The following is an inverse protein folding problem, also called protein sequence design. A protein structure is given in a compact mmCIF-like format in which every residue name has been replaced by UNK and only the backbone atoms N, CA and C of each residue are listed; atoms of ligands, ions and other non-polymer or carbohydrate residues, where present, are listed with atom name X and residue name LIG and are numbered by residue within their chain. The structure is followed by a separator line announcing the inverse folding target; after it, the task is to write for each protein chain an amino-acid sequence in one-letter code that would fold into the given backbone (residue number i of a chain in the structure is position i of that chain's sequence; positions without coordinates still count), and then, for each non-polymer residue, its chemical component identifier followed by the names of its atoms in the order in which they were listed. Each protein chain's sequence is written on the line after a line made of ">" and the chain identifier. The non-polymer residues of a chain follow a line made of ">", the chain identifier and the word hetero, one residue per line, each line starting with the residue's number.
data_IF_631611548318
#
_entry.id   IF_631611548318
#
_cell.length_a   1.000
_cell.length_b   1.000
_cell.length_c   1.000
_cell.angle_alpha   90.00
_cell.angle_beta   90.00
_cell.angle_gamma   90.00
#
_symmetry.space_group_name_H-M   'P 1'
#
loop_
_entity.id
_entity.type
_entity.pdbx_description
1 polymer ?
#
# COMPACT_ATOMS: atom_id res chain seq x y z
N UNK A 1 -25.58 11.68 -8.64
CA UNK A 1 -24.24 10.66 -8.29
C UNK A 1 -23.67 9.73 -8.85
N UNK A 2 -22.60 10.37 -9.75
CA UNK A 2 -21.73 9.53 -11.09
C UNK A 2 -21.07 8.17 -10.36
N UNK A 3 -21.43 7.28 -10.81
CA UNK A 3 -21.12 6.06 -10.92
C UNK A 3 -19.17 6.29 -11.09
N UNK A 4 -18.29 6.18 -10.61
CA UNK A 4 -16.74 6.38 -11.24
C UNK A 4 -16.41 5.65 -11.45
N UNK A 5 -16.10 5.39 -12.66
CA UNK A 5 -15.31 4.02 -13.37
C UNK A 5 -14.11 3.79 -12.96
N UNK A 6 -13.75 2.52 -12.01
CA UNK A 6 -12.15 2.72 -11.47
C UNK A 6 -11.49 1.53 -12.46
N UNK A 7 -10.41 2.05 -12.63
CA UNK A 7 -9.52 1.54 -13.58
C UNK A 7 -8.16 0.57 -12.51
N UNK A 8 -8.70 -0.55 -12.86
CA UNK A 8 -7.40 -1.52 -11.97
C UNK A 8 -5.80 -1.22 -12.77
N UNK A 9 -4.60 -1.29 -11.69
CA UNK A 9 -3.61 -0.53 -12.66
C UNK A 9 -3.11 -2.48 -12.64
N UNK A 10 -2.70 -2.35 -13.88
CA UNK A 10 -1.88 -2.81 -14.62
C UNK A 10 -0.50 -2.71 -15.06
N UNK A 11 0.55 -3.72 -13.92
CA UNK A 11 1.87 -3.53 -15.08
C UNK A 11 2.64 -4.50 -15.98
N UNK A 12 2.55 -3.20 -17.30
CA UNK A 12 2.82 -3.93 -18.42
C UNK A 12 4.77 -4.67 -18.47
N UNK A 13 5.02 -5.21 -18.75
CA UNK A 13 6.37 -5.98 -18.75
C UNK A 13 6.29 -5.81 -19.86
N UNK A 14 7.43 -4.78 -20.37
CA UNK A 14 8.16 -4.28 -21.45
C UNK A 14 9.24 -5.56 -21.92
N UNK A 15 8.94 -6.84 -22.26
CA UNK A 15 9.68 -7.99 -22.93
C UNK A 15 11.44 -7.00 -24.13
N UNK A 16 12.13 -7.19 -23.72
CA UNK A 16 12.88 -6.75 -24.32
C UNK A 16 13.62 -7.57 -25.26
N UNK A 17 13.21 -7.39 -27.08
CA UNK A 17 13.88 -8.06 -27.72
C UNK A 17 15.10 -8.09 -28.31
N UNK A 18 15.85 -8.88 -28.07
CA UNK A 18 17.50 -9.08 -28.53
C UNK A 18 18.04 -8.79 -30.19
N UNK A 19 18.52 -7.98 -30.54
CA UNK A 19 19.52 -7.38 -31.53
C UNK A 19 20.72 -7.27 -31.63
N UNK A 20 21.60 -8.60 -31.94
CA UNK A 20 23.03 -8.57 -32.22
C UNK A 20 23.48 -7.53 -33.73
N UNK A 21 24.66 -7.06 -33.57
CA UNK A 21 25.83 -6.54 -35.00
C UNK A 21 26.59 -6.50 -34.15
N UNK A 22 27.85 -6.66 -35.39
CA UNK A 22 28.94 -6.80 -35.09
C UNK A 22 29.87 -5.70 -35.27
N UNK A 23 31.59 -6.03 -34.54
CA UNK A 23 32.29 -5.32 -34.60
C UNK A 23 32.60 -4.67 -36.31
N UNK A 24 33.56 -3.68 -36.42
CA UNK A 24 34.18 -3.29 -36.91
C UNK A 24 35.64 -2.19 -36.87
N UNK A 25 36.74 -2.75 -37.10
CA UNK A 25 38.38 -1.29 -37.24
C UNK A 25 38.05 -0.57 -38.03
N UNK A 26 38.66 0.40 -37.54
CA UNK A 26 39.57 1.63 -38.60
C UNK A 26 40.28 2.54 -38.00
N UNK A 27 41.33 2.66 -38.12
CA UNK A 27 42.78 3.66 -38.06
C UNK A 27 42.42 4.86 -37.96
N UNK A 28 43.17 6.07 -38.18
CA UNK A 28 44.84 6.56 -37.74
C UNK A 28 44.95 8.01 -37.67
N UNK A 29 45.78 8.55 -36.93
CA UNK A 29 46.49 10.06 -37.16
C UNK A 29 45.49 11.22 -36.92
N UNK A 30 46.16 12.10 -36.37
CA UNK A 30 48.06 12.69 -36.01
C UNK A 30 47.71 13.91 -34.89
N UNK A 31 49.35 14.09 -34.93
CA UNK A 31 49.64 14.94 -33.93
C UNK A 31 49.31 16.38 -34.22
N UNK A 32 49.83 17.42 -33.20
CA UNK A 32 50.01 18.61 -32.76
C UNK A 32 50.24 19.47 -31.66
N UNK A 33 51.30 19.46 -30.84
CA UNK A 33 51.45 20.62 -29.57
C UNK A 33 52.12 22.09 -30.04
N UNK A 34 52.87 22.23 -28.89
CA UNK A 34 52.48 22.94 -27.75
C UNK A 34 52.21 24.49 -27.33
N UNK A 35 52.00 25.20 -26.24
CA UNK A 35 53.13 26.24 -26.03
C UNK A 35 52.25 26.98 -24.89
N UNK A 36 53.53 27.08 -23.83
CA UNK A 36 53.56 27.64 -22.33
C UNK A 36 53.77 29.42 -22.25
N UNK A 37 52.73 29.75 -21.12
CA UNK A 37 53.01 30.58 -20.77
C UNK A 37 52.53 30.78 -18.86
N UNK A 38 53.92 31.57 -18.24
CA UNK A 38 53.56 31.21 -16.78
C UNK A 38 53.78 32.79 -16.70
N UNK A 39 52.90 33.68 -15.75
CA UNK A 39 52.62 34.95 -15.16
C UNK A 39 51.78 34.85 -13.82
N UNK A 40 52.16 35.83 -13.22
CA UNK A 40 51.72 35.92 -11.86
C UNK A 40 51.08 36.86 -11.16
N UNK A 41 50.17 36.69 -10.08
CA UNK A 41 49.60 37.89 -9.57
C UNK A 41 48.23 38.81 -9.42
N UNK A 42 48.13 38.86 -8.21
CA UNK A 42 47.13 39.77 -7.63
C UNK A 42 45.18 39.74 -7.75
N UNK A 43 44.86 40.03 -6.45
CA UNK A 43 44.04 39.28 -5.72
C UNK A 43 42.58 39.75 -6.84
N UNK A 44 41.72 39.27 -6.29
CA UNK A 44 39.85 39.68 -6.14
C UNK A 44 38.82 38.49 -6.02
N UNK A 45 38.29 38.53 -5.01
CA UNK A 45 36.84 38.16 -4.90
C UNK A 45 36.57 36.64 -5.09
N UNK A 46 35.75 36.00 -4.10
CA UNK A 46 35.02 34.64 -4.38
C UNK A 46 33.61 34.83 -4.85
N UNK A 47 33.94 35.12 -6.72
CA UNK A 47 32.31 34.53 -6.68
C UNK A 47 31.91 33.36 -6.58
N UNK A 48 30.82 33.17 -5.63
CA UNK A 48 30.42 32.01 -5.57
C UNK A 48 29.76 31.24 -6.98
N UNK A 49 30.64 30.90 -7.49
CA UNK A 49 30.06 29.88 -8.68
C UNK A 49 28.97 28.75 -8.34
N UNK A 50 27.67 28.86 -7.70
CA UNK A 50 26.56 27.83 -7.21
C UNK A 50 26.62 27.17 -8.73
N UNK A 51 27.20 26.23 -9.61
CA UNK A 51 27.07 25.13 -10.54
C UNK A 51 26.17 24.25 -10.33
N UNK A 52 24.68 24.63 -10.63
CA UNK A 52 24.04 23.30 -10.08
C UNK A 52 23.90 22.74 -11.52
N UNK A 53 24.87 21.85 -11.11
CA UNK A 53 24.65 20.60 -12.13
C UNK A 53 24.04 19.45 -11.62
N UNK A 54 22.98 19.23 -11.73
CA UNK A 54 22.14 18.37 -11.77
C UNK A 54 21.96 17.45 -12.81
N UNK A 55 23.21 16.27 -13.09
CA UNK A 55 23.88 15.40 -13.66
C UNK A 55 24.47 14.36 -13.22
N UNK A 56 23.96 13.93 -12.32
CA UNK A 56 24.24 12.28 -12.02
C UNK A 56 23.36 11.39 -11.88
N UNK A 57 23.22 10.92 -13.05
CA UNK A 57 22.40 9.28 -13.19
C UNK A 57 23.39 8.28 -12.18
N UNK A 58 22.67 7.96 -10.99
CA UNK A 58 23.02 7.02 -10.45
C UNK A 58 22.69 6.41 -11.00
N UNK A 59 24.06 5.65 -11.23
CA UNK A 59 23.99 3.70 -12.07
C UNK A 59 23.10 3.10 -11.25
N UNK A 60 23.22 2.18 -12.04
CA UNK A 60 22.04 0.69 -11.97
C UNK A 60 22.99 -0.15 -10.90
N UNK A 61 22.89 -0.13 -9.48
CA UNK A 61 23.69 -1.30 -8.60
C UNK A 61 22.51 -1.78 -8.31
N UNK A 62 21.89 -2.87 -8.57
CA UNK A 62 21.49 -3.75 -7.74
C UNK A 62 21.58 -4.55 -6.40
N UNK A 63 21.47 -3.91 -5.63
CA UNK A 63 21.49 -4.21 -4.53
C UNK A 63 20.82 -3.61 -3.27
N UNK A 64 19.73 -4.61 -2.86
CA UNK A 64 19.25 -4.50 -1.42
C UNK A 64 18.79 -3.04 -0.70
N UNK A 65 19.06 -1.54 -1.32
CA UNK A 65 18.70 -0.66 -0.47
C UNK A 65 17.60 -0.73 -0.30
N UNK A 66 16.99 -0.55 0.82
CA UNK A 66 15.74 -0.31 1.33
C UNK A 66 15.68 1.29 1.60
N UNK A 67 15.17 2.20 0.57
CA UNK A 67 15.32 3.30 0.41
C UNK A 67 13.89 4.11 1.29
N UNK A 68 14.37 4.51 2.05
CA UNK A 68 13.05 5.30 3.09
C UNK A 68 12.82 6.63 2.18
N UNK A 69 11.60 7.16 2.67
CA UNK A 69 11.30 8.35 1.87
C UNK A 69 9.58 8.54 2.58
N UNK A 70 9.39 9.91 2.21
CA UNK A 70 8.37 10.87 2.62
C UNK A 70 6.64 10.40 1.91
N UNK A 71 5.38 9.44 2.37
CA UNK A 71 4.09 9.77 1.70
C UNK A 71 3.55 10.31 2.45
N UNK A 72 2.61 10.95 1.46
CA UNK A 72 1.42 11.74 2.18
C UNK A 72 0.06 10.78 1.69
N UNK A 73 -0.56 10.98 2.90
CA UNK A 73 -2.22 9.94 2.95
C UNK A 73 -3.30 10.74 2.93
N UNK A 74 -4.41 11.13 2.65
CA UNK A 74 -5.47 12.62 2.71
C UNK A 74 -6.26 10.89 2.90
N UNK A 75 -6.92 11.33 4.24
CA UNK A 75 -7.59 10.59 5.08
C UNK A 75 -8.78 11.35 5.53
N UNK A 76 -9.31 12.17 4.97
CA UNK A 76 -10.61 12.57 4.92
C UNK A 76 -11.59 11.95 4.83
N UNK A 77 -11.74 10.54 4.48
CA UNK A 77 -12.73 9.56 4.02
C UNK A 77 -12.82 8.84 5.64
N UNK A 78 -11.87 8.39 6.15
CA UNK A 78 -11.66 7.84 7.00
C UNK A 78 -11.77 8.54 8.39
N UNK A 79 -10.68 9.89 9.01
CA UNK A 79 -10.87 10.71 9.80
C UNK A 79 -11.17 12.13 9.71
N UNK A 80 -12.36 12.55 9.64
CA UNK A 80 -12.48 14.09 9.51
C UNK A 80 -11.79 14.83 9.93
N UNK A 81 -11.09 15.05 11.44
CA UNK A 81 -10.69 16.08 11.69
C UNK A 81 -9.08 15.67 10.99
N UNK A 82 -8.56 15.09 10.41
CA UNK A 82 -7.61 14.24 9.77
C UNK A 82 -7.32 14.74 8.50
N UNK A 83 -7.24 15.74 7.84
CA UNK A 83 -7.08 15.65 6.28
C UNK A 83 -5.98 14.63 5.69
N UNK A 84 -4.73 14.79 6.21
CA UNK A 84 -3.57 13.72 5.65
C UNK A 84 -2.86 13.61 6.85
N UNK A 85 -2.42 12.48 6.51
CA UNK A 85 -1.00 11.48 7.24
C UNK A 85 -0.24 11.49 6.43
N UNK A 86 0.94 11.98 7.17
CA UNK A 86 2.36 11.80 6.10
C UNK A 86 3.60 11.07 7.44
N UNK A 87 3.62 9.84 7.07
CA UNK A 87 4.30 8.66 7.04
C UNK A 87 5.86 8.42 6.17
N UNK A 88 6.80 8.11 7.29
CA UNK A 88 8.08 7.88 6.78
C UNK A 88 8.24 6.31 6.72
N UNK A 89 8.54 5.84 5.52
CA UNK A 89 8.61 4.63 4.82
C UNK A 89 9.47 4.22 3.92
N UNK A 90 9.53 2.99 3.94
CA UNK A 90 10.76 2.17 2.62
C UNK A 90 9.75 2.07 1.43
N UNK A 91 10.32 1.63 0.45
CA UNK A 91 10.20 1.22 -0.77
C UNK A 91 9.02 0.09 -0.61
N UNK A 92 9.80 -0.86 0.33
CA UNK A 92 9.43 -2.27 0.43
C UNK A 92 7.88 -2.25 0.95
N UNK A 93 7.31 -0.99 1.69
CA UNK A 93 6.43 -1.44 2.31
C UNK A 93 5.09 -1.22 1.12
N UNK A 94 4.22 -2.22 1.60
CA UNK A 94 3.22 -2.41 0.87
C UNK A 94 1.99 -1.33 0.93
N UNK A 95 0.67 -1.29 0.71
CA UNK A 95 -0.01 -0.77 0.42
C UNK A 95 -1.24 -0.66 2.05
N UNK A 96 -0.96 -2.54 1.97
CA UNK A 96 -1.43 -2.74 3.56
C UNK A 96 -0.71 -2.14 4.41
N UNK A 97 0.61 -2.87 4.51
CA UNK A 97 1.27 -1.98 5.83
C UNK A 97 1.06 -0.66 5.66
N UNK A 98 0.74 0.20 4.53
CA UNK A 98 0.30 1.83 4.99
C UNK A 98 -0.68 1.74 5.81
N UNK A 99 -1.95 1.03 5.36
CA UNK A 99 -3.33 1.38 5.77
C UNK A 99 -3.36 0.68 7.12
N UNK A 100 -2.56 -0.51 7.80
CA UNK A 100 -2.51 -1.16 8.92
C UNK A 100 -1.46 -0.02 9.92
N UNK A 101 -0.49 0.64 9.04
CA UNK A 101 -0.08 1.61 10.11
C UNK A 101 -0.87 2.91 10.30
N UNK A 102 -2.06 3.54 9.47
CA UNK A 102 -2.86 4.63 9.11
C UNK A 102 -3.69 4.21 11.00
N UNK A 103 -4.49 3.11 10.21
CA UNK A 103 -5.30 2.08 10.92
C UNK A 103 -5.32 2.37 12.68
N UNK A 104 -3.44 1.74 12.98
CA UNK A 104 -2.96 1.96 14.49
C UNK A 104 -3.01 3.24 14.88
N UNK A 105 -2.40 4.03 14.21
CA UNK A 105 -2.39 5.54 14.61
C UNK A 105 -3.22 6.30 14.61
N UNK A 106 -4.75 5.95 14.00
CA UNK A 106 -5.77 6.61 14.43
C UNK A 106 -6.76 5.93 15.59
N UNK A 107 -5.99 4.53 16.12
CA UNK A 107 -7.19 3.89 16.99
C UNK A 107 -7.92 3.07 16.60
N UNK A 108 -8.44 3.00 14.89
CA UNK A 108 -9.25 2.00 14.41
C UNK A 108 -9.27 0.88 14.30
N UNK A 109 -8.17 -0.04 14.57
CA UNK A 109 -8.22 -1.12 14.82
C UNK A 109 -9.03 -2.20 15.43
N UNK A 110 -10.10 -1.66 15.59
CA UNK A 110 -11.30 -2.73 16.14
C UNK A 110 -12.41 -2.61 14.94
N UNK A 111 -11.85 -2.08 13.50
CA UNK A 111 -12.47 -2.20 11.91
C UNK A 111 -11.54 -3.13 11.54
N UNK A 112 -12.12 -3.59 10.41
CA UNK A 112 -11.62 -4.57 9.61
C UNK A 112 -10.75 -4.08 8.85
N UNK A 113 -9.29 -4.06 8.33
CA UNK A 113 -8.49 -3.77 8.03
C UNK A 113 -8.62 -3.82 6.31
N UNK A 114 -9.11 -5.03 6.03
CA UNK A 114 -9.67 -5.36 4.64
C UNK A 114 -10.40 -4.54 4.09
N UNK A 115 -11.25 -4.08 4.70
CA UNK A 115 -12.22 -2.51 4.69
C UNK A 115 -11.46 -1.25 3.67
N UNK A 116 -10.26 -1.22 4.06
CA UNK A 116 -9.83 0.00 3.85
C UNK A 116 -8.79 -0.32 2.53
N UNK A 117 -8.83 1.03 1.88
CA UNK A 117 -7.87 0.78 0.70
C UNK A 117 -7.54 2.42 -0.12
N UNK A 118 -5.84 1.86 -0.44
CA UNK A 118 -5.66 3.00 -1.28
C UNK A 118 -5.46 3.62 -2.99
N UNK A 119 -6.37 4.85 -2.78
CA UNK A 119 -6.86 4.91 -4.63
C UNK A 119 -5.82 6.31 -4.40
N UNK A 120 -4.77 5.89 -5.66
CA UNK A 120 -3.51 6.67 -6.18
C UNK A 120 -4.53 7.89 -7.58
N UNK A 121 -4.43 9.29 -7.04
CA UNK A 121 -5.02 9.90 -7.99
C UNK A 121 -3.29 10.37 -8.85
N UNK A 122 -3.62 10.06 -10.31
CA UNK A 122 -2.58 10.77 -10.92
C UNK A 122 -2.97 11.69 -12.26
N UNK A 123 -2.10 12.73 -11.63
CA UNK A 123 -2.28 13.75 -12.99
C UNK A 123 -1.82 13.98 -13.86
N UNK A 124 -2.62 14.42 -15.09
CA UNK A 124 -1.35 14.36 -15.86
C UNK A 124 -1.96 15.74 -16.82
N UNK A 125 -0.94 16.48 -17.37
CA UNK A 125 -1.20 17.32 -18.33
C UNK A 125 -1.25 17.48 -19.69
N UNK A 126 -2.58 17.52 -20.74
CA UNK A 126 -2.52 17.31 -22.21
C UNK A 126 -3.55 18.15 -22.12
N UNK A 127 -2.07 18.95 -23.62
CA UNK A 127 -2.52 20.23 -24.15
C UNK A 127 -3.29 21.14 -23.26
N UNK A 128 -2.68 21.41 -22.20
CA UNK A 128 -2.94 22.54 -21.09
C UNK A 128 -4.11 22.62 -20.33
N UNK A 129 -4.75 20.85 -20.00
CA UNK A 129 -5.54 20.74 -19.59
C UNK A 129 -5.12 19.66 -18.53
N UNK A 130 -5.52 19.52 -17.28
CA UNK A 130 -5.02 18.42 -16.12
C UNK A 130 -6.30 17.80 -15.95
N UNK A 131 -6.12 16.29 -16.68
CA UNK A 131 -7.11 14.79 -16.18
C UNK A 131 -6.38 13.99 -14.91
N UNK A 132 -7.43 13.87 -14.52
CA UNK A 132 -7.15 12.84 -13.29
C UNK A 132 -7.51 11.53 -13.37
N UNK A 133 -6.45 10.76 -13.12
CA UNK A 133 -6.77 9.21 -13.32
C UNK A 133 -7.02 8.91 -11.80
N UNK A 134 -7.94 8.12 -11.35
CA UNK A 134 -8.01 7.16 -9.63
C UNK A 134 -7.50 6.01 -10.09
N UNK A 135 -6.78 5.46 -9.48
CA UNK A 135 -6.14 4.05 -9.53
C UNK A 135 -6.13 3.47 -8.47
N UNK A 136 -7.18 2.12 -8.19
CA UNK A 136 -7.35 1.54 -6.78
C UNK A 136 -5.65 0.74 -6.60
N UNK A 137 -4.97 0.77 -5.59
CA UNK A 137 -3.87 -0.39 -5.22
C UNK A 137 -4.03 -1.65 -4.97
N UNK A 138 -3.73 -1.97 -5.64
CA UNK A 138 -3.70 -4.00 -4.93
C UNK A 138 -3.14 -3.68 -3.18
N UNK A 139 -3.05 -4.49 -2.57
CA UNK A 139 -2.35 -4.65 -1.30
C UNK A 139 -1.24 -4.87 -0.84
N UNK A 140 -0.60 -5.36 -2.30
CA UNK A 140 0.95 -5.45 -2.36
C UNK A 140 1.23 -4.64 -3.02
N UNK A 141 0.95 -3.73 -3.77
CA UNK A 141 1.66 -2.94 -4.13
C UNK A 141 2.07 -1.32 -3.53
N UNK A 142 3.02 -1.05 -4.02
CA UNK A 142 4.58 -0.13 -3.26
C UNK A 142 4.20 1.29 -3.04
N UNK A 143 3.47 1.96 -2.65
CA UNK A 143 3.00 3.17 -2.89
C UNK A 143 4.24 4.10 -2.81
N UNK A 144 5.43 4.25 -2.08
CA UNK A 144 6.27 5.05 -2.05
C UNK A 144 7.03 4.78 -3.14
N UNK A 145 6.99 3.14 -3.96
CA UNK A 145 7.99 3.19 -5.32
C UNK A 145 6.96 3.60 -6.32
N UNK A 146 5.84 3.71 -6.23
CA UNK A 146 5.04 4.60 -7.28
C UNK A 146 5.16 6.03 -7.12
N UNK A 147 5.10 6.45 -6.27
CA UNK A 147 5.42 8.36 -5.79
C UNK A 147 6.13 8.55 -6.99
N UNK A 148 7.31 7.59 -6.94
CA UNK A 148 8.63 8.14 -7.28
C UNK A 148 8.85 7.91 -8.86
N UNK A 149 7.99 7.29 -9.17
CA UNK A 149 7.64 7.01 -10.81
C UNK A 149 6.84 8.27 -11.30
N UNK A 150 6.00 9.34 -10.55
CA UNK A 150 5.56 10.73 -10.84
C UNK A 150 6.14 11.58 -10.67
N UNK A 151 6.54 12.76 -11.45
CA UNK A 151 6.92 13.95 -10.85
C UNK A 151 6.50 14.62 -9.83
N UNK A 152 6.83 15.66 -9.05
CA UNK A 152 6.39 15.89 -7.92
C UNK A 152 5.42 16.57 -8.24
N UNK A 153 4.37 16.25 -7.16
CA UNK A 153 2.85 16.69 -6.90
C UNK A 153 2.05 16.37 -8.13
N UNK A 154 2.53 15.22 -9.06
CA UNK A 154 1.62 14.94 -9.96
C UNK A 154 0.88 13.21 -9.25
N UNK A 155 1.18 12.93 -8.16
CA UNK A 155 0.73 11.86 -7.26
C UNK A 155 0.10 11.83 -5.88
N UNK A 156 -1.11 11.61 -6.17
CA UNK A 156 -1.58 12.17 -4.46
C UNK A 156 -2.39 10.17 -3.63
N UNK A 157 -2.33 10.13 -2.71
CA UNK A 157 -2.36 8.97 -2.12
C UNK A 157 -3.88 9.23 -1.10
N UNK A 158 -5.06 8.52 -1.25
CA UNK A 158 -6.13 8.51 -0.10
C UNK A 158 -6.73 7.31 0.50
N UNK A 159 -6.50 7.34 1.64
CA UNK A 159 -7.20 6.11 2.28
C UNK A 159 -8.58 6.27 2.18
N UNK A 160 -9.11 5.01 1.88
CA UNK A 160 -10.64 5.34 1.54
C UNK A 160 -11.54 4.00 2.31
N UNK A 161 -12.45 3.86 2.46
CA UNK A 161 -13.49 2.65 3.36
C UNK A 161 -13.90 2.43 2.11
N UNK A 162 -13.96 0.96 1.63
CA UNK A 162 -14.24 0.31 0.59
C UNK A 162 -16.43 -0.07 1.40
N UNK A 163 -17.41 0.39 0.43
CA UNK A 163 -18.69 -0.30 0.96
C UNK A 163 -19.31 -1.43 1.09
N UNK A 164 -18.49 -2.49 0.33
CA UNK A 164 -18.84 -3.51 0.06
C UNK A 164 -18.62 -4.68 1.42
N UNK A 165 -18.60 -4.07 2.03
CA UNK A 165 -18.40 -4.86 3.80
C UNK A 165 -20.09 -5.32 4.19
N UNK A 166 -19.64 -6.45 4.67
CA UNK A 166 -21.13 -7.80 4.92
C UNK A 166 -21.22 -7.51 6.65
N UNK A 167 -22.32 -7.50 6.98
CA UNK A 167 -22.69 -7.06 8.22
C UNK A 167 -22.87 -8.68 8.83
N UNK A 168 -21.85 -9.24 9.26
CA UNK A 168 -21.55 -10.42 10.15
C UNK A 168 -21.94 -10.77 11.24
N UNK A 169 -22.66 -11.72 12.02
CA UNK A 169 -22.94 -11.66 13.46
C UNK A 169 -21.88 -12.84 13.99
N UNK A 170 -20.96 -12.81 14.72
CA UNK A 170 -20.25 -13.96 15.38
C UNK A 170 -20.60 -13.86 17.21
N UNK A 171 -21.24 -15.21 17.40
CA UNK A 171 -21.75 -15.50 18.53
C UNK A 171 -20.67 -15.81 19.51
N UNK A 172 -20.45 -14.97 20.35
CA UNK A 172 -19.55 -14.97 21.52
C UNK A 172 -19.44 -16.22 23.01
N UNK A 173 -20.69 -15.93 23.06
CA UNK A 173 -21.14 -16.52 24.13
C UNK A 173 -20.35 -17.81 25.10
N UNK A 174 -19.64 -18.90 24.08
CA UNK A 174 -19.09 -19.31 24.86
C UNK A 174 -17.63 -19.70 25.00
N UNK A 175 -17.02 -17.40 25.11
CA UNK A 175 -16.21 -17.36 25.55
C UNK A 175 -16.25 -16.08 26.42
N UNK A 176 -17.14 -15.70 26.22
CA UNK A 176 -17.59 -14.51 27.52
C UNK A 176 -19.47 -15.00 27.24
N UNK A 177 -19.73 -15.18 28.42
CA UNK A 177 -21.14 -15.66 28.62
C UNK A 177 -22.16 -14.60 28.97
N UNK A 178 -21.63 -13.55 28.86
CA UNK A 178 -22.40 -12.07 29.41
C UNK A 178 -22.62 -11.83 28.16
N UNK A 179 -22.01 -12.12 27.10
CA UNK A 179 -22.87 -11.61 25.60
C UNK A 179 -23.06 -12.92 24.69
N UNK A 180 -24.01 -11.89 23.72
CA UNK A 180 -24.78 -13.23 22.91
C UNK A 180 -24.13 -13.62 21.76
N UNK A 181 -23.52 -12.09 20.76
CA UNK A 181 -22.93 -12.18 19.86
C UNK A 181 -22.32 -10.67 19.72
N UNK A 182 -21.24 -10.98 18.59
CA UNK A 182 -21.15 -9.17 18.63
C UNK A 182 -21.31 -8.86 17.08
N UNK A 183 -21.61 -7.57 16.40
CA UNK A 183 -21.46 -7.51 15.01
C UNK A 183 -20.46 -6.62 14.11
N UNK A 184 -19.58 -7.08 13.39
CA UNK A 184 -18.51 -6.80 12.74
C UNK A 184 -18.98 -6.71 11.22
N UNK A 185 -18.72 -5.39 10.83
CA UNK A 185 -18.81 -5.59 9.34
C UNK A 185 -17.21 -5.77 8.60
N UNK A 186 -17.20 -7.13 7.71
CA UNK A 186 -16.68 -7.91 7.34
C UNK A 186 -16.28 -7.70 5.85
N UNK A 187 -15.48 -7.49 5.38
CA UNK A 187 -14.82 -7.99 3.69
C UNK A 187 -14.65 -8.66 3.55
N UNK A 188 -15.18 -9.40 1.94
CA UNK A 188 -15.37 -10.27 1.45
C UNK A 188 -13.99 -11.18 1.53
N UNK A 189 -12.88 -10.78 1.64
CA UNK A 189 -11.93 -11.33 2.10
C UNK A 189 -10.78 -11.69 3.62
N UNK A 190 -11.81 -11.34 3.89
CA UNK A 190 -11.73 -11.67 5.63
C UNK A 190 -11.96 -13.15 5.85
N UNK A 191 -10.45 -13.38 6.48
CA UNK A 191 -10.21 -14.92 6.71
C UNK A 191 -11.18 -15.20 8.20
N UNK A 192 -11.27 -16.52 8.56
CA UNK A 192 -11.43 -16.74 9.84
C UNK A 192 -10.44 -16.44 10.91
N UNK A 193 -9.16 -16.21 10.57
CA UNK A 193 -7.69 -15.87 11.18
C UNK A 193 -7.98 -14.65 11.83
N UNK A 194 -8.54 -13.83 10.27
CA UNK A 194 -8.05 -12.32 10.76
C UNK A 194 -8.98 -11.90 11.90
N UNK A 195 -10.83 -12.27 11.54
CA UNK A 195 -11.97 -12.66 12.19
C UNK A 195 -11.99 -12.39 13.52
N UNK A 196 -11.26 -13.94 13.84
CA UNK A 196 -10.69 -13.76 15.29
C UNK A 196 -10.04 -12.40 15.84
N UNK A 197 -8.82 -12.80 15.08
CA UNK A 197 -8.22 -11.18 15.84
C UNK A 197 -8.99 -10.21 16.05
N UNK A 198 -9.65 -9.68 15.14
CA UNK A 198 -10.55 -8.76 14.87
C UNK A 198 -11.36 -8.87 16.46
N UNK A 199 -12.47 -9.80 16.24
CA UNK A 199 -12.95 -10.02 17.16
C UNK A 199 -12.63 -10.11 18.74
N UNK A 200 -11.53 -10.24 18.89
CA UNK A 200 -10.61 -10.63 20.13
C UNK A 200 -10.35 -8.97 20.58
N UNK A 201 -10.23 -7.83 19.88
CA UNK A 201 -9.62 -6.67 20.00
C UNK A 201 -10.94 -5.82 19.80
N UNK A 202 -12.14 -6.63 20.02
CA UNK A 202 -12.97 -5.68 19.46
C UNK A 202 -14.09 -6.15 21.33
N UNK A 203 -13.60 -7.47 21.73
CA UNK A 203 -14.07 -7.58 23.17
C UNK A 203 -12.77 -7.23 24.29
N UNK A 204 -11.79 -6.64 24.04
CA UNK A 204 -10.55 -6.34 24.50
C UNK A 204 -9.64 -7.66 25.28
N UNK A 205 -10.25 -8.79 24.53
CA UNK A 205 -9.10 -10.07 25.14
C UNK A 205 -7.85 -10.06 24.30
N UNK A 206 -7.15 -10.44 25.55
CA UNK A 206 -5.58 -11.04 25.24
C UNK A 206 -5.40 -12.27 24.63
N UNK A 207 -4.63 -12.84 23.91
CA UNK A 207 -4.58 -13.97 23.13
C UNK A 207 -4.32 -14.25 22.25
N UNK A 208 -3.96 -15.04 21.68
CA UNK A 208 -3.29 -15.48 20.29
C UNK A 208 -5.06 -16.56 19.19
N UNK A 209 -4.91 -15.48 17.88
CA UNK A 209 -6.47 -15.99 17.09
C UNK A 209 -6.76 -17.75 17.28
N UNK A 210 -5.07 -17.93 17.22
CA UNK A 210 -4.63 -19.44 17.04
C UNK A 210 -5.45 -20.40 18.19
N UNK A 211 -5.41 -19.69 19.60
CA UNK A 211 -5.80 -20.13 20.61
C UNK A 211 -7.51 -20.85 20.06
N UNK A 212 -8.76 -20.20 19.40
CA UNK A 212 -9.68 -19.97 19.26
C UNK A 212 -10.20 -20.87 17.47
N UNK A 213 -11.52 -21.35 17.55
CA UNK A 213 -11.88 -21.79 16.12
C UNK A 213 -13.07 -21.31 16.40
N UNK A 214 -13.86 -20.87 14.79
CA UNK A 214 -15.13 -20.70 14.48
C UNK A 214 -15.65 -21.66 13.66
N UNK A 215 -16.86 -21.97 14.36
CA UNK A 215 -17.91 -22.93 13.58
C UNK A 215 -19.09 -22.52 13.44
N UNK A 216 -19.79 -23.45 12.80
CA UNK A 216 -21.41 -23.59 12.46
C UNK A 216 -22.19 -23.83 13.36
N UNK A 217 -23.37 -23.25 14.19
CA UNK A 217 -24.23 -24.29 14.75
C UNK A 217 -24.68 -25.31 14.51
N UNK A 218 -24.46 -26.25 14.64
CA UNK A 218 -24.93 -28.06 14.18
C UNK A 218 -23.84 -28.61 13.62
N UNK A 219 -22.39 -27.97 13.09
CA UNK A 219 -21.47 -28.29 12.03
C UNK A 219 -20.94 -28.76 13.91
N UNK A 220 -20.28 -30.26 13.30
CA UNK A 220 -19.43 -30.98 14.08
C UNK A 220 -17.72 -30.18 13.84
N UNK A 221 -17.50 -29.64 12.27
CA UNK A 221 -16.49 -29.46 12.36
C UNK A 221 -16.23 -27.70 12.34
N UNK A 222 -14.80 -27.41 12.54
CA UNK A 222 -14.55 -25.95 12.56
C UNK A 222 -14.22 -25.75 10.96
N UNK A 223 -14.48 -24.23 11.19
CA UNK A 223 -13.98 -23.73 9.70
C UNK A 223 -12.35 -23.58 9.57
N UNK A 224 -12.21 -23.74 8.40
CA UNK A 224 -10.35 -23.65 8.00
C UNK A 224 -10.41 -22.05 8.40
N UNK A 225 -9.17 -21.44 8.87
CA UNK A 225 -8.46 -20.20 9.45
C UNK A 225 -8.45 -19.50 8.30
N UNK A 226 -8.03 -20.11 6.80
CA UNK A 226 -8.36 -19.51 5.62
C UNK A 226 -9.31 -19.08 5.02
N UNK A 227 -10.54 -19.87 5.33
CA UNK A 227 -11.82 -19.63 4.81
C UNK A 227 -12.27 -18.41 5.25
N UNK A 228 -12.57 -17.69 4.45
CA UNK A 228 -13.57 -16.19 4.23
C UNK A 228 -14.85 -16.03 4.86
N UNK A 229 -15.27 -14.89 6.01
CA UNK A 229 -16.29 -15.36 6.52
C UNK A 229 -17.40 -14.82 6.14
N UNK A 230 -17.18 -13.63 5.34
CA UNK A 230 -18.63 -12.79 5.05
C UNK A 230 -19.26 -13.79 4.04
N UNK A 231 -18.54 -14.37 2.67
CA UNK A 231 -19.38 -15.00 1.88
C UNK A 231 -20.24 -16.24 2.46
N UNK A 232 -19.31 -16.89 3.20
CA UNK A 232 -20.41 -17.92 4.00
C UNK A 232 -21.26 -17.46 4.98
N UNK A 233 -20.95 -16.11 5.39
CA UNK A 233 -22.06 -15.40 6.56
C UNK A 233 -23.44 -15.81 5.33
N UNK A 234 -23.24 -14.92 3.82
CA UNK A 234 -24.29 -14.67 3.12
C UNK A 234 -25.15 -15.55 2.53
N UNK A 235 -24.28 -16.65 3.09
CA UNK A 235 -24.93 -18.69 1.97
C UNK A 235 -25.31 -19.27 3.69
N UNK A 236 -25.75 -19.10 4.81
CA UNK A 236 -26.29 -19.51 5.91
C UNK A 236 -27.72 -19.61 5.88
N UNK A 237 -28.07 -20.50 6.25
CA UNK A 237 -29.44 -20.75 6.32
C UNK A 237 -29.69 -20.04 8.01
N UNK A 238 -31.12 -19.39 7.71
CA UNK A 238 -31.66 -18.53 9.22
C UNK A 238 -31.69 -18.73 10.66
N UNK A 239 -31.36 -20.23 10.50
CA UNK A 239 -31.14 -20.29 12.17
C UNK A 239 -29.92 -20.95 12.58
N UNK A 240 -28.87 -20.83 11.38
CA UNK A 240 -27.27 -21.35 11.57
C UNK A 240 -26.53 -19.78 12.24
N UNK A 241 -25.95 -19.93 12.65
CA UNK A 241 -24.57 -19.22 13.99
C UNK A 241 -23.04 -19.08 13.55
N UNK A 242 -22.66 -18.02 13.30
CA UNK A 242 -21.14 -18.84 13.49
C UNK A 242 -20.89 -18.42 14.88
N UNK A 243 -20.25 -19.59 15.85
CA UNK A 243 -19.76 -19.63 16.90
C UNK A 243 -18.52 -19.47 17.12
N UNK A 244 -18.04 -18.60 17.87
CA UNK A 244 -16.36 -18.83 18.51
C UNK A 244 -16.14 -19.51 19.40
N UNK A 245 -15.14 -20.42 19.74
CA UNK A 245 -14.68 -21.04 21.05
C UNK A 245 -13.25 -21.48 20.71
N UNK A 246 -12.49 -21.58 22.47
CA UNK A 246 -11.29 -21.89 22.69
C UNK A 246 -11.86 -23.01 22.47
N UNK A 247 -9.75 -23.63 22.23
CA UNK A 247 -9.21 -24.71 21.87
C UNK A 247 -8.74 -25.33 22.54
N UNK A 248 -8.64 -26.07 23.41
CA UNK A 248 -7.66 -26.43 24.52
C UNK A 248 -6.76 -27.31 24.04
#
# INVERSE_FOLDING_TARGET
>A
MSCLQMLKYQVRSSGSLHGSATALKTSTNSLDRPSSSVCSSQETLPVRNRSNSLSSLSSIDSSDSTEWGVLKVYTGCVNEDTEYKTLRISTSHTAKNVIDTIIGKFRISYRDPNLFEIVMEVRTRIRDCEVKNLLLLSPDSRPLELQRCHPADMSRFFLVVSRNGILVRIYDYLINPQSNYKSLILSTRTTCYETIALLLAVIRREGSPNDYRLSLSEAEHDLDMSDTIADLYVALDSQQKILIRRIC
#
